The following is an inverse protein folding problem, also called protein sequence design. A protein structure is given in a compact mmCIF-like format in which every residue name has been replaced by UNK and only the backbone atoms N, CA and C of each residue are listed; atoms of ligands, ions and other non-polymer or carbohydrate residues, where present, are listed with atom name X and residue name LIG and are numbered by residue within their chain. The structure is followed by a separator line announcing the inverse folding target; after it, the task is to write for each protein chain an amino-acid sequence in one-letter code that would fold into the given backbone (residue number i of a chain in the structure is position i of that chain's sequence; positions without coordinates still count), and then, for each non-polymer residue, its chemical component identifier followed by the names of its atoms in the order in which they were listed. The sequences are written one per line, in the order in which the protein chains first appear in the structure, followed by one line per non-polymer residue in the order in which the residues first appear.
data_IF_030008982695
#
_entry.id   IF_030008982695
#
_cell.length_a   1.000
_cell.length_b   1.000
_cell.length_c   1.000
_cell.angle_alpha   90.00
_cell.angle_beta   90.00
_cell.angle_gamma   90.00
#
_symmetry.space_group_name_H-M   'P 1'
#
loop_
_entity.id
_entity.type
_entity.pdbx_description
1 polymer ?
#
# COMPACT_ATOMS: atom_id res chain seq x y z
N UNK A 1 -25.11 24.30 12.36
CA UNK A 1 -24.97 23.25 12.67
C UNK A 1 -23.83 22.93 14.19
N UNK A 2 -24.65 22.26 15.12
CA UNK A 2 -23.41 21.46 16.24
C UNK A 2 -21.73 21.02 15.72
N UNK A 3 -21.50 21.14 16.74
CA UNK A 3 -19.70 20.60 15.95
C UNK A 3 -19.68 19.45 16.18
N UNK A 4 -20.59 18.35 16.64
CA UNK A 4 -20.44 17.07 16.75
C UNK A 4 -21.27 16.69 15.68
N UNK A 5 -22.22 17.24 15.19
CA UNK A 5 -23.08 16.75 13.76
C UNK A 5 -21.85 16.86 12.66
N UNK A 6 -21.57 17.91 13.01
CA UNK A 6 -20.27 18.17 11.52
C UNK A 6 -19.12 17.06 11.54
N UNK A 7 -18.91 16.80 12.83
CA UNK A 7 -17.69 16.02 12.98
C UNK A 7 -17.91 14.48 12.38
N UNK A 8 -19.31 14.21 13.02
CA UNK A 8 -19.74 12.54 12.67
C UNK A 8 -19.67 12.98 10.90
N UNK A 9 -20.33 13.85 10.12
CA UNK A 9 -20.69 14.29 8.61
C UNK A 9 -18.80 13.97 8.41
N UNK A 10 -17.95 14.86 8.80
CA UNK A 10 -16.78 14.96 8.24
C UNK A 10 -16.21 13.20 8.30
N UNK A 11 -16.26 12.73 9.43
CA UNK A 11 -15.97 11.09 9.77
C UNK A 11 -16.26 10.32 8.45
N UNK A 12 -17.80 10.11 8.12
CA UNK A 12 -18.25 9.82 6.80
C UNK A 12 -17.92 10.14 5.59
N UNK A 13 -17.42 11.41 5.06
CA UNK A 13 -17.37 11.90 4.17
C UNK A 13 -15.75 11.98 3.92
N UNK A 14 -14.84 11.92 4.42
CA UNK A 14 -13.45 11.43 5.07
C UNK A 14 -13.12 10.20 4.51
N UNK A 15 -14.08 9.58 4.23
CA UNK A 15 -13.94 7.53 4.28
C UNK A 15 -12.96 7.03 2.78
N UNK A 16 -12.86 8.54 1.66
CA UNK A 16 -12.50 8.00 0.18
C UNK A 16 -10.82 8.23 0.57
N UNK A 17 -10.29 8.72 -0.30
CA UNK A 17 -8.57 8.88 -0.67
C UNK A 17 -7.78 9.99 -0.35
N UNK A 18 -8.75 10.93 1.23
CA UNK A 18 -8.16 12.16 1.54
C UNK A 18 -8.58 13.06 0.78
N UNK A 19 -8.66 13.21 -0.27
CA UNK A 19 -9.40 14.51 -1.00
C UNK A 19 -10.68 15.02 -0.45
N UNK A 20 -11.90 14.79 0.02
CA UNK A 20 -13.09 15.36 0.62
C UNK A 20 -12.12 15.72 2.05
N UNK A 21 -11.35 15.58 2.66
CA UNK A 21 -10.19 16.14 4.16
C UNK A 21 -9.94 17.29 3.87
N UNK A 22 -8.84 17.14 2.84
CA UNK A 22 -8.41 18.39 2.00
C UNK A 22 -8.62 19.32 1.71
N UNK A 23 -10.04 19.11 0.93
CA UNK A 23 -11.26 20.35 0.30
C UNK A 23 -11.98 20.83 1.99
N UNK A 24 -12.35 20.01 2.88
CA UNK A 24 -12.75 20.67 3.93
C UNK A 24 -11.77 21.18 4.82
N UNK A 25 -10.72 20.86 5.03
CA UNK A 25 -9.70 21.77 5.94
C UNK A 25 -9.80 23.30 5.03
N UNK A 26 -9.61 23.67 4.18
CA UNK A 26 -10.12 24.46 3.55
C UNK A 26 -11.06 25.81 3.13
N UNK A 27 -12.04 24.93 3.95
CA UNK A 27 -13.53 25.40 4.16
C UNK A 27 -13.46 26.66 5.22
N UNK A 28 -13.19 26.54 6.14
CA UNK A 28 -13.06 27.96 7.51
C UNK A 28 -12.61 26.92 8.86
N UNK A 29 -12.11 27.89 9.68
CA UNK A 29 -11.28 27.69 10.65
C UNK A 29 -11.74 26.74 11.62
N UNK A 30 -13.24 26.89 12.14
CA UNK A 30 -13.91 25.92 12.74
C UNK A 30 -13.72 24.41 11.75
N UNK A 31 -14.30 24.14 10.32
CA UNK A 31 -14.37 22.90 9.93
C UNK A 31 -13.18 22.28 9.66
N UNK A 32 -11.40 23.34 9.84
CA UNK A 32 -10.67 22.56 9.82
C UNK A 32 -10.35 22.37 11.23
N UNK A 33 -10.59 22.64 12.09
CA UNK A 33 -10.47 21.47 13.83
C UNK A 33 -11.00 20.52 13.88
N UNK A 34 -12.47 20.46 13.31
CA UNK A 34 -12.98 19.62 13.27
C UNK A 34 -12.78 18.25 12.36
N UNK A 35 -12.07 18.55 11.16
CA UNK A 35 -11.61 17.57 10.21
C UNK A 35 -10.24 17.21 10.59
N UNK A 36 -8.95 17.99 10.86
CA UNK A 36 -7.99 17.67 11.77
C UNK A 36 -7.70 16.40 12.26
N UNK A 37 -8.77 15.86 13.02
CA UNK A 37 -8.77 14.68 13.52
C UNK A 37 -8.44 13.21 12.70
N UNK A 38 -9.90 13.45 12.13
CA UNK A 38 -9.94 12.64 11.14
C UNK A 38 -8.89 12.50 9.52
N UNK A 39 -8.67 13.74 9.47
CA UNK A 39 -7.81 13.68 8.06
C UNK A 39 -6.89 12.64 7.52
N UNK A 40 -6.28 11.44 7.92
CA UNK A 40 -5.48 10.87 7.83
C UNK A 40 -6.26 9.33 7.94
N UNK A 41 -7.47 9.42 8.42
CA UNK A 41 -7.99 7.78 8.74
C UNK A 41 -8.34 7.20 7.44
N UNK A 42 -7.92 7.98 6.04
CA UNK A 42 -7.88 6.76 5.02
C UNK A 42 -7.09 7.96 4.10
N UNK A 43 -5.51 6.85 3.34
CA UNK A 43 -4.60 7.96 2.37
C UNK A 43 -4.96 6.89 1.48
N UNK A 44 -5.06 7.83 0.00
CA UNK A 44 -4.37 7.40 -0.69
C UNK A 44 -2.71 7.74 -1.60
N UNK A 45 -1.56 6.87 -1.57
CA UNK A 45 -0.49 7.43 -1.96
C UNK A 45 0.19 7.10 -3.22
N UNK A 46 0.11 7.73 -4.12
CA UNK A 46 0.54 6.84 -5.43
C UNK A 46 1.80 7.71 -5.90
N UNK A 47 2.81 7.01 -6.46
CA UNK A 47 3.94 7.24 -6.94
C UNK A 47 5.37 7.71 -5.76
N UNK A 48 6.36 7.77 -6.61
CA UNK A 48 7.43 8.48 -5.10
C UNK A 48 7.70 9.83 -4.68
N UNK A 49 6.90 10.58 -5.44
CA UNK A 49 6.96 11.92 -5.54
C UNK A 49 5.69 12.47 -3.87
N UNK A 50 4.83 12.12 -4.40
CA UNK A 50 3.46 11.69 -2.79
C UNK A 50 4.12 10.91 -2.08
N UNK A 51 4.57 9.92 -2.00
CA UNK A 51 5.06 8.79 -1.00
C UNK A 51 6.19 9.80 -0.54
N UNK A 52 7.29 10.23 -0.43
CA UNK A 52 8.62 11.12 -0.14
C UNK A 52 7.81 12.58 0.69
N UNK A 53 7.18 12.88 -0.08
CA UNK A 53 6.22 14.29 0.79
C UNK A 53 5.54 13.73 2.00
N UNK A 54 4.48 12.49 1.65
CA UNK A 54 3.97 12.50 2.70
C UNK A 54 4.78 12.08 4.16
N UNK A 55 5.56 10.87 3.67
CA UNK A 55 6.74 10.97 4.69
C UNK A 55 7.47 12.10 5.60
N UNK A 56 7.97 13.44 5.15
CA UNK A 56 8.20 14.56 5.15
C UNK A 56 7.18 14.97 6.34
N UNK A 57 6.13 15.01 5.96
CA UNK A 57 5.03 15.90 6.32
C UNK A 57 4.39 14.75 7.67
N UNK A 58 4.61 13.46 7.58
CA UNK A 58 4.36 12.97 8.73
C UNK A 58 5.40 12.85 9.97
N UNK A 59 6.44 13.35 9.59
CA UNK A 59 8.23 13.58 10.36
C UNK A 59 7.57 14.79 11.28
N UNK A 60 6.91 15.96 10.30
CA UNK A 60 6.54 17.06 11.16
C UNK A 60 5.40 17.50 12.47
N UNK A 61 4.42 16.36 11.97
CA UNK A 61 3.63 16.37 13.11
C UNK A 61 3.69 15.58 14.49
N UNK A 62 3.48 16.79 15.54
CA UNK A 62 3.59 16.17 17.12
C UNK A 62 2.29 15.20 17.31
N UNK A 63 0.86 15.63 17.29
CA UNK A 63 -0.36 14.97 17.51
C UNK A 63 -0.11 13.47 16.76
N UNK A 64 -0.29 12.44 17.46
CA UNK A 64 -1.23 11.22 17.32
C UNK A 64 -2.16 11.02 16.17
N UNK A 65 -2.09 11.08 15.15
CA UNK A 65 -3.12 10.71 13.77
C UNK A 65 -3.29 9.06 13.81
N UNK A 66 -4.04 8.51 13.79
CA UNK A 66 -4.48 7.08 13.21
C UNK A 66 -4.32 7.38 11.62
N UNK A 67 -4.39 6.12 11.17
CA UNK A 67 -4.49 5.55 9.83
C UNK A 67 -5.22 4.22 9.88
N UNK A 68 -6.03 4.32 9.34
CA UNK A 68 -7.04 3.15 9.44
C UNK A 68 -6.89 1.97 8.06
N UNK A 69 -6.73 3.24 6.74
CA UNK A 69 -6.94 2.48 5.61
C UNK A 69 -5.88 3.33 4.82
N UNK A 70 -4.75 2.28 3.94
CA UNK A 70 -3.87 2.72 3.24
C UNK A 70 -3.90 2.13 2.18
N UNK A 71 -3.79 3.06 0.89
CA UNK A 71 -3.43 2.63 -0.37
C UNK A 71 -2.14 3.16 -0.49
N UNK A 72 -1.33 2.50 -1.44
CA UNK A 72 0.38 2.73 -1.96
C UNK A 72 0.11 2.15 -3.20
N UNK A 73 0.54 2.89 -3.99
CA UNK A 73 1.19 2.33 -5.49
C UNK A 73 2.37 3.32 -5.69
N UNK A 74 3.69 2.10 -6.49
CA UNK A 74 4.45 2.16 -6.69
C UNK A 74 4.49 3.58 -8.25
N UNK A 75 3.06 3.54 -8.97
CA UNK A 75 3.02 4.38 -9.91
C UNK A 75 1.89 5.47 -9.85
N UNK A 76 2.48 6.93 -10.32
CA UNK A 76 1.55 7.76 -10.49
C UNK A 76 0.09 7.50 -10.54
N UNK A 77 -0.42 8.65 -10.16
CA UNK A 77 -2.37 8.24 -10.43
C UNK A 77 -2.86 8.32 -11.43
N UNK A 78 -1.71 9.39 -12.33
CA UNK A 78 -1.70 9.81 -13.56
C UNK A 78 -1.31 8.54 -15.10
N UNK A 79 -0.59 7.76 -14.10
CA UNK A 79 -0.40 6.42 -15.05
C UNK A 79 -1.00 5.03 -14.69
N UNK A 80 -2.28 4.99 -14.28
CA UNK A 80 -3.26 4.07 -13.89
C UNK A 80 -3.96 3.98 -14.79
N UNK A 81 -3.88 4.61 -16.15
CA UNK A 81 -4.65 4.35 -17.52
C UNK A 81 -3.54 3.93 -18.32
N UNK A 82 -2.10 3.82 -18.11
CA UNK A 82 -0.95 3.48 -19.46
C UNK A 82 -0.81 2.09 -19.12
N UNK A 83 -0.80 1.54 -20.52
CA UNK A 83 -0.53 0.24 -20.49
C UNK A 83 1.24 -0.18 -20.41
N UNK A 84 1.80 -0.84 -19.81
CA UNK A 84 2.99 -1.60 -19.45
C UNK A 84 4.39 -0.69 -20.19
N UNK A 85 3.81 -0.47 -21.43
CA UNK A 85 4.72 0.19 -22.25
C UNK A 85 5.57 1.20 -22.15
N UNK A 86 4.95 2.18 -21.34
CA UNK A 86 5.72 3.22 -21.53
C UNK A 86 6.93 3.79 -20.57
N UNK A 87 6.78 2.88 -19.81
CA UNK A 87 8.42 2.98 -18.67
C UNK A 87 9.52 2.94 -19.61
N UNK A 88 9.27 2.31 -20.71
CA UNK A 88 10.50 1.76 -22.23
C UNK A 88 10.80 2.96 -23.24
N UNK A 89 9.11 4.13 -22.72
CA UNK A 89 9.46 5.10 -23.41
C UNK A 89 9.96 6.27 -22.82
N UNK A 90 10.99 6.10 -21.87
CA UNK A 90 11.78 7.19 -21.89
C UNK A 90 13.14 7.65 -23.26
N UNK A 91 12.29 8.25 -24.07
CA UNK A 91 13.75 9.05 -25.15
C UNK A 91 14.14 10.06 -24.47
N UNK A 92 15.39 9.90 -24.37
CA UNK A 92 16.38 10.68 -23.45
C UNK A 92 17.86 10.43 -23.83
N UNK A 93 18.68 10.66 -24.19
CA UNK A 93 20.31 10.68 -24.32
C UNK A 93 20.80 10.17 -22.49
N UNK A 94 19.74 10.08 -21.40
CA UNK A 94 20.49 9.25 -20.40
C UNK A 94 21.31 8.29 -20.67
N UNK A 95 22.19 7.86 -19.92
CA UNK A 95 23.58 6.95 -19.72
C UNK A 95 22.96 6.03 -18.74
N UNK A 96 23.67 4.67 -19.06
CA UNK A 96 23.23 3.55 -18.02
C UNK A 96 23.60 4.03 -17.07
N UNK A 97 24.94 4.46 -16.92
CA UNK A 97 25.50 4.98 -15.09
C UNK A 97 24.12 6.18 -15.00
N UNK A 98 23.71 6.69 -15.33
CA UNK A 98 22.45 7.88 -14.96
C UNK A 98 21.15 7.23 -14.49
N UNK A 99 20.82 6.39 -15.46
CA UNK A 99 19.44 5.29 -14.93
C UNK A 99 19.90 4.91 -14.00
N UNK A 100 20.82 3.92 -13.53
CA UNK A 100 21.28 2.99 -12.36
C UNK A 100 21.04 4.10 -11.43
N UNK A 101 21.98 5.37 -11.37
CA UNK A 101 22.21 6.24 -10.23
C UNK A 101 20.63 6.74 -9.77
N UNK A 102 19.78 7.15 -10.66
CA UNK A 102 18.47 7.70 -10.87
C UNK A 102 17.62 6.29 -10.13
N UNK A 103 17.88 5.41 -10.92
CA UNK A 103 17.31 4.33 -9.76
C UNK A 103 17.33 3.52 -8.29
N UNK A 104 18.27 3.59 -7.67
CA UNK A 104 18.96 3.60 -6.80
C UNK A 104 18.41 4.81 -5.62
N UNK A 105 18.78 5.82 -6.17
CA UNK A 105 18.14 7.02 -5.28
C UNK A 105 16.82 6.88 -4.88
N UNK A 106 15.56 6.54 -6.39
CA UNK A 106 14.16 6.53 -5.77
C UNK A 106 13.95 5.03 -4.77
N UNK A 107 15.03 4.12 -4.93
CA UNK A 107 14.85 2.86 -4.23
C UNK A 107 15.49 3.10 -2.87
N UNK A 108 16.34 4.19 -2.41
CA UNK A 108 16.92 4.74 -0.97
C UNK A 108 15.44 5.42 -0.65
N UNK A 109 14.90 6.55 -1.43
CA UNK A 109 13.95 7.04 -1.32
C UNK A 109 12.82 6.70 -0.42
N UNK A 110 12.07 5.78 -1.25
CA UNK A 110 11.00 5.01 -1.21
C UNK A 110 11.29 4.28 0.19
N UNK A 111 12.68 3.56 0.46
CA UNK A 111 12.78 2.44 1.67
C UNK A 111 12.74 3.44 2.65
N UNK A 112 13.08 4.58 3.00
CA UNK A 112 12.93 5.26 3.62
C UNK A 112 11.24 5.62 4.02
N UNK A 113 10.63 6.05 3.27
CA UNK A 113 9.58 6.65 3.05
C UNK A 113 8.15 5.91 3.29
N UNK A 114 8.66 4.42 3.05
CA UNK A 114 8.10 2.99 3.02
C UNK A 114 8.01 2.98 4.57
N UNK A 115 9.47 2.62 5.14
CA UNK A 115 9.46 2.76 6.72
C UNK A 115 8.73 3.50 7.93
N UNK A 116 9.05 4.82 7.29
CA UNK A 116 8.23 6.19 8.57
C UNK A 116 6.37 5.81 8.26
N UNK A 117 6.10 5.67 6.70
CA UNK A 117 5.23 5.67 6.87
C UNK A 117 4.35 4.51 7.57
N UNK A 118 4.98 3.46 7.07
CA UNK A 118 4.28 1.81 7.23
C UNK A 118 4.51 1.60 8.94
N UNK A 119 5.26 2.17 9.41
CA UNK A 119 6.05 2.13 11.11
C UNK A 119 4.64 3.02 11.81
N UNK A 120 4.50 4.41 11.70
CA UNK A 120 3.29 4.63 11.82
C UNK A 120 1.81 4.51 11.93
N UNK A 121 1.98 3.96 10.40
CA UNK A 121 0.33 3.35 10.38
C UNK A 121 0.45 1.95 10.99
N UNK A 122 1.16 0.80 11.61
CA UNK A 122 1.02 -0.46 11.47
C UNK A 122 0.12 -0.46 12.70
N UNK A 123 -0.02 0.20 14.05
CA UNK A 123 -0.35 0.02 14.97
C UNK A 123 -2.07 0.09 14.69
N UNK A 124 -2.13 1.28 13.65
CA UNK A 124 -3.87 1.56 13.60
C UNK A 124 -4.33 0.73 12.39
N UNK A 125 -3.50 0.58 11.52
CA UNK A 125 -4.36 0.10 10.18
C UNK A 125 -5.15 -0.92 10.27
N UNK A 126 -5.86 -0.85 9.15
CA UNK A 126 -7.18 -2.14 9.49
C UNK A 126 -6.88 -2.58 7.95
N UNK A 127 -6.91 -1.53 7.06
CA UNK A 127 -6.69 -1.93 5.37
C UNK A 127 -5.38 -1.68 4.60
N UNK A 128 -5.19 -2.63 3.75
CA UNK A 128 -3.37 -1.93 3.21
C UNK A 128 -3.71 -2.40 2.03
N UNK A 129 -3.42 -1.79 0.85
CA UNK A 129 -3.67 -1.58 -0.18
C UNK A 129 -2.15 -1.78 -1.01
N UNK A 130 -1.53 -2.42 -1.37
CA UNK A 130 0.30 -2.46 -1.63
C UNK A 130 0.36 -2.92 -3.01
N UNK A 131 0.68 -2.08 -4.00
CA UNK A 131 0.47 -1.72 -5.61
C UNK A 131 1.86 -1.80 -5.44
N UNK A 132 3.08 -2.78 -6.04
CA UNK A 132 3.94 -2.55 -6.33
C UNK A 132 4.77 -2.75 -7.93
N UNK A 133 4.74 -2.31 -8.99
CA UNK A 133 4.88 -2.50 -10.70
C UNK A 133 5.60 -2.70 -10.96
N UNK A 134 6.72 -2.23 -9.94
CA UNK A 134 8.61 -2.33 -10.99
C UNK A 134 8.78 -3.81 -10.74
N UNK A 135 9.56 -4.15 -11.69
CA UNK A 135 9.73 -5.98 -11.41
C UNK A 135 10.77 -5.86 -10.78
N UNK A 136 11.69 -5.19 -10.70
CA UNK A 136 13.03 -4.86 -10.17
C UNK A 136 13.11 -4.66 -8.29
N UNK A 137 12.19 -4.26 -7.99
CA UNK A 137 11.96 -3.70 -6.66
C UNK A 137 10.63 -4.42 -5.81
N UNK A 138 9.98 -4.52 -6.52
CA UNK A 138 8.48 -4.87 -5.92
C UNK A 138 8.39 -6.25 -4.95
N UNK A 139 9.27 -7.25 -5.44
CA UNK A 139 9.27 -8.28 -4.65
C UNK A 139 10.08 -7.94 -3.51
N UNK A 140 11.03 -6.75 -3.01
CA UNK A 140 11.94 -6.60 -2.33
C UNK A 140 10.69 -5.40 -1.27
N UNK A 141 10.22 -4.90 -1.85
CA UNK A 141 8.94 -3.65 -1.54
C UNK A 141 8.24 -4.38 -0.14
N UNK A 142 7.26 -5.37 -1.08
CA UNK A 142 6.54 -5.92 -0.65
C UNK A 142 7.06 -6.96 0.93
N UNK A 143 8.00 -7.54 0.44
CA UNK A 143 9.26 -8.24 1.47
C UNK A 143 9.07 -7.29 2.79
N UNK A 144 9.78 -6.28 2.70
CA UNK A 144 10.09 -5.07 3.58
C UNK A 144 9.21 -4.80 4.00
N UNK A 145 8.05 -4.40 3.47
CA UNK A 145 6.46 -4.20 4.18
C UNK A 145 6.49 -5.71 5.54
N UNK A 146 6.33 -6.75 5.08
CA UNK A 146 5.90 -7.83 5.51
C UNK A 146 6.45 -8.07 6.70
N UNK A 147 7.79 -7.44 6.07
CA UNK A 147 8.74 -7.70 8.60
C UNK A 147 8.32 -7.36 9.13
N UNK A 148 6.75 -5.94 9.38
CA UNK A 148 6.48 -5.55 10.34
C UNK A 148 4.85 -6.41 10.83
N UNK A 149 4.63 -6.39 12.47
CA UNK A 149 3.32 -6.49 12.50
C UNK A 149 2.59 -5.57 12.27
N UNK A 150 1.17 -6.24 11.75
CA UNK A 150 0.09 -5.32 11.76
C UNK A 150 -1.01 -6.04 12.86
N UNK A 151 -1.12 -5.33 13.81
CA UNK A 151 -2.58 -6.02 15.03
C UNK A 151 -3.54 -5.84 14.77
N UNK A 152 -3.81 -5.06 13.70
CA UNK A 152 -5.24 -4.70 13.60
C UNK A 152 -5.71 -4.65 11.91
N UNK A 153 -4.94 -5.63 10.96
CA UNK A 153 -4.98 -5.11 9.43
C UNK A 153 -5.94 -6.32 9.30
N UNK A 154 -7.16 -6.31 8.74
CA UNK A 154 -8.03 -7.63 8.56
C UNK A 154 -8.27 -7.55 7.04
N UNK A 155 -7.42 -6.31 5.92
CA UNK A 155 -7.71 -6.47 4.72
C UNK A 155 -6.60 -6.54 4.22
N UNK A 156 -6.19 -7.10 3.42
CA UNK A 156 -4.69 -7.18 2.53
C UNK A 156 -4.93 -7.08 1.28
N UNK A 157 -4.84 -6.50 0.19
CA UNK A 157 -4.24 -6.39 -0.91
C UNK A 157 -2.75 -5.99 -1.40
N UNK A 158 -1.89 -7.31 -2.22
CA UNK A 158 -0.72 -7.13 -2.59
C UNK A 158 -1.04 -7.27 -3.77
N UNK A 159 -0.11 -6.64 -4.76
CA UNK A 159 0.39 -6.25 -5.97
C UNK A 159 2.00 -7.30 -5.66
N UNK A 160 1.86 -8.78 -6.43
CA UNK A 160 3.28 -9.08 -6.24
C UNK A 160 3.95 -10.25 -7.76
N UNK A 161 4.72 -9.53 -8.08
CA UNK A 161 5.51 -10.69 -8.74
C UNK A 161 5.38 -11.97 -8.46
N UNK A 162 5.93 -13.00 -9.33
CA UNK A 162 5.59 -14.95 -9.15
C UNK A 162 6.63 -14.48 -7.54
N UNK A 163 5.69 -15.08 -6.15
CA UNK A 163 5.61 -14.84 -5.04
C UNK A 163 6.79 -15.83 -4.33
N UNK A 164 8.28 -14.33 -3.72
CA UNK A 164 8.81 -15.18 -3.00
C UNK A 164 8.09 -15.83 -2.13
N UNK A 165 8.34 -17.17 -1.56
CA UNK A 165 7.43 -17.75 -0.20
C UNK A 165 7.67 -16.55 1.19
N UNK A 166 6.57 -16.35 1.64
CA UNK A 166 6.69 -16.06 3.17
C UNK A 166 7.17 -16.75 4.13
N UNK A 167 8.08 -16.06 4.32
CA UNK A 167 8.86 -16.72 5.63
C UNK A 167 8.95 -16.66 7.26
N UNK A 168 7.63 -15.91 7.16
CA UNK A 168 7.78 -15.74 8.75
C UNK A 168 6.25 -15.99 9.17
N UNK A 169 5.98 -17.16 10.25
CA UNK A 169 4.52 -17.37 10.58
C UNK A 169 4.00 -15.95 11.34
N UNK A 170 2.76 -15.68 11.10
CA UNK A 170 1.97 -14.92 12.35
C UNK A 170 2.32 -13.27 12.26
N UNK A 171 2.85 -12.77 10.90
CA UNK A 171 2.77 -11.57 10.82
C UNK A 171 1.04 -10.33 11.10
N UNK A 172 0.29 -11.17 10.63
CA UNK A 172 -1.12 -10.92 10.57
C UNK A 172 -2.32 -11.12 11.48
N UNK A 173 -2.18 -11.69 12.02
CA UNK A 173 -3.04 -11.85 13.51
C UNK A 173 -4.46 -12.01 13.42
N UNK A 174 -5.17 -10.89 12.39
CA UNK A 174 -6.49 -10.50 12.37
C UNK A 174 -7.24 -10.40 10.66
N UNK A 175 -6.09 -10.75 10.07
CA UNK A 175 -6.37 -10.82 8.67
C UNK A 175 -7.31 -11.87 8.12
N UNK A 176 -8.03 -10.97 7.88
CA UNK A 176 -9.41 -12.14 7.48
C UNK A 176 -9.61 -12.00 6.00
N UNK A 177 -9.18 -11.08 5.11
CA UNK A 177 -9.35 -10.98 3.42
C UNK A 177 -8.10 -10.46 2.70
N UNK A 178 -7.07 -12.03 1.84
CA UNK A 178 -6.45 -11.36 1.65
C UNK A 178 -6.33 -11.46 0.18
N UNK A 179 -6.45 -10.22 -0.84
CA UNK A 179 -6.09 -9.80 -2.28
C UNK A 179 -4.91 -10.26 -2.73
N UNK A 180 -4.63 -10.97 -3.74
CA UNK A 180 -3.13 -10.91 -4.31
C UNK A 180 -3.31 -11.00 -5.76
N UNK A 181 -2.92 -10.07 -6.46
CA UNK A 181 -2.57 -9.68 -7.65
C UNK A 181 -1.30 -9.62 -8.19
N UNK A 182 -0.96 -10.34 -9.56
CA UNK A 182 0.30 -10.54 -10.27
C UNK A 182 0.43 -12.00 -11.37
N UNK A 183 1.18 -11.26 -12.45
CA UNK A 183 1.17 -12.38 -13.26
C UNK A 183 2.24 -13.18 -12.82
N UNK A 184 1.26 -14.79 -12.58
CA UNK A 184 2.35 -15.91 -12.62
C UNK A 184 2.52 -16.76 -13.44
N UNK A 185 4.00 -16.82 -13.82
CA UNK A 185 4.09 -17.86 -14.70
C UNK A 185 5.05 -19.00 -14.66
N UNK A 186 4.31 -20.19 -15.87
CA UNK A 186 4.30 -21.31 -14.95
C UNK A 186 5.75 -22.07 -14.73
N UNK A 187 6.50 -21.31 -13.98
CA UNK A 187 7.70 -21.92 -13.65
C UNK A 187 7.94 -21.49 -12.38
N UNK A 188 7.76 -20.89 -11.34
CA UNK A 188 7.11 -20.48 -10.33
C UNK A 188 6.61 -21.58 -9.20
N UNK A 189 7.32 -22.65 -9.07
CA UNK A 189 6.98 -23.56 -8.24
C UNK A 189 7.51 -23.37 -7.28
N UNK A 190 7.23 -22.14 -6.45
CA UNK A 190 7.38 -22.13 -5.02
C UNK A 190 5.75 -22.37 -4.48
N UNK A 191 5.88 -23.07 -3.25
CA UNK A 191 4.83 -23.79 -2.49
C UNK A 191 4.25 -23.01 -1.94
N UNK A 192 2.99 -22.86 -2.21
CA UNK A 192 2.38 -21.36 -1.80
C UNK A 192 2.69 -21.83 0.28
N UNK A 193 2.21 -20.52 0.43
CA UNK A 193 2.48 -20.71 2.33
C UNK A 193 1.46 -19.53 2.95
N UNK A 194 0.37 -19.14 2.23
CA UNK A 194 -1.02 -18.33 2.66
C UNK A 194 -1.08 -18.53 4.27
N UNK A 195 -1.33 -20.29 4.30
CA UNK A 195 -1.25 -20.08 5.68
C UNK A 195 -0.33 -20.03 6.57
N UNK A 196 0.48 -19.53 6.36
CA UNK A 196 1.89 -18.70 7.15
C UNK A 196 1.50 -17.46 7.53
N UNK A 197 1.13 -17.14 6.75
CA UNK A 197 0.57 -15.37 6.84
C UNK A 197 -0.33 -15.34 7.90
N UNK A 198 -1.68 -15.66 7.96
CA UNK A 198 -2.48 -15.44 9.10
C UNK A 198 -3.30 -16.63 9.21
N UNK A 199 -3.69 -17.50 9.93
CA UNK A 199 -4.39 -18.75 9.86
C UNK A 199 -6.01 -18.28 10.02
N UNK A 200 -6.37 -16.87 9.87
CA UNK A 200 -7.89 -16.34 10.36
C UNK A 200 -8.14 -15.83 8.58
N UNK A 201 -7.85 -16.30 7.45
CA UNK A 201 -7.95 -15.75 6.40
C UNK A 201 -9.22 -16.58 5.69
N UNK A 202 -10.52 -15.68 5.85
CA UNK A 202 -11.49 -16.28 5.93
C UNK A 202 -12.33 -16.45 3.89
N UNK A 203 -11.40 -14.50 3.48
CA UNK A 203 -12.11 -14.73 1.84
C UNK A 203 -10.20 -14.62 1.20
N UNK A 204 -10.27 -15.32 -0.17
CA UNK A 204 -9.24 -15.07 -0.25
C UNK A 204 -9.81 -14.64 -2.17
N UNK A 205 -9.05 -13.74 -2.65
CA UNK A 205 -9.19 -12.96 -4.23
C UNK A 205 -7.80 -13.51 -4.69
N UNK A 206 -8.16 -13.90 -5.80
CA UNK A 206 -6.93 -13.93 -6.75
C UNK A 206 -7.02 -13.28 -7.95
N UNK A 207 -6.61 -12.33 -8.56
CA UNK A 207 -6.47 -11.71 -9.97
C UNK A 207 -5.46 -11.72 -10.66
N UNK A 208 -5.18 -11.68 -12.54
CA UNK A 208 -4.23 -12.17 -13.04
C UNK A 208 -3.35 -13.47 -13.30
N UNK A 209 -3.62 -14.20 -12.49
CA UNK A 209 -3.51 -15.63 -12.57
C UNK A 209 -3.77 -17.26 -13.73
N UNK A 210 -2.66 -16.35 -14.30
CA UNK A 210 -2.72 -17.42 -15.71
C UNK A 210 -2.10 -18.73 -15.58
N UNK A 211 -2.08 -19.45 -14.93
CA UNK A 211 -1.03 -20.26 -14.41
C UNK A 211 -2.11 -21.38 -13.51
N UNK A 212 -2.48 -22.30 -14.05
CA UNK A 212 -2.73 -23.94 -13.21
C UNK A 212 -2.76 -24.20 -12.17
N UNK A 213 -0.88 -24.64 -12.02
CA UNK A 213 -0.61 -24.87 -10.79
C UNK A 213 -0.98 -24.55 -9.51
N UNK A 214 -0.65 -23.43 -9.32
CA UNK A 214 -0.64 -22.33 -8.28
C UNK A 214 -1.87 -22.17 -7.77
N UNK A 215 -2.93 -22.14 -9.26
CA UNK A 215 -4.55 -22.15 -8.46
C UNK A 215 -4.73 -23.50 -7.41
N UNK A 216 -4.45 -24.60 -7.62
CA UNK A 216 -4.44 -25.69 -7.04
C UNK A 216 -3.48 -25.85 -5.91
N UNK A 217 -2.47 -25.69 -5.60
CA UNK A 217 -2.03 -25.19 -4.30
C UNK A 217 -2.60 -24.48 -3.17
N UNK A 218 -2.88 -23.02 -4.13
CA UNK A 218 -3.63 -21.99 -2.96
C UNK A 218 -4.92 -22.79 -2.89
N UNK A 219 -6.12 -23.80 -3.70
CA UNK A 219 -7.10 -24.27 -2.99
C UNK A 219 -6.51 -24.99 -2.18
N UNK A 220 -5.10 -26.04 -1.99
CA UNK A 220 -4.80 -26.90 -1.30
C UNK A 220 -5.04 -26.51 0.41
N UNK A 221 -4.73 -25.31 0.43
CA UNK A 221 -4.26 -24.35 1.12
C UNK A 221 -5.16 -24.15 2.34
N UNK A 222 -6.61 -23.79 2.09
CA UNK A 222 -8.11 -23.31 2.37
C UNK A 222 -8.54 -24.28 3.01
#
# INVERSE_FOLDING_TARGET
LPEELVSIIAGYACTGDGATARSLLLVSKKIKRIVTPVQWHSLSLSGVSQFCRFADALSQVSDERHIYHLFISDREASDARHFWSSRVSRGGNETIEELHSKEERERVQWRHAQNLILNHAAPTLQTLTFLAFDPRNSARRVGDMLKRTYPNLRELTIRVPPLQPFSKAHLLPRLERLHVAGHYKTSTSAPSRIGSISPGVTHLRLSGIFAYPFTRELAAEL
#
